data_IF_406181270785
#
_entry.id   IF_406181270785
#
_cell.length_a   1.000
_cell.length_b   1.000
_cell.length_c   1.000
_cell.angle_alpha   90.00
_cell.angle_beta   90.00
_cell.angle_gamma   90.00
#
_symmetry.space_group_name_H-M   'P 1'
#
loop_
_entity.id
_entity.type
_entity.pdbx_description
1 polymer ?
#
# COMPACT_ATOMS: atom_id res chain seq x y z
N UNK A 1 2.08 4.56 -18.71
CA UNK A 1 2.19 5.81 -17.61
C UNK A 1 2.41 5.64 -16.42
N UNK A 2 3.36 6.55 -16.07
CA UNK A 2 3.98 5.96 -14.83
C UNK A 2 3.35 6.69 -13.47
N UNK A 3 3.31 6.21 -12.30
CA UNK A 3 2.45 6.43 -11.17
C UNK A 3 3.62 6.53 -10.04
N UNK A 4 2.81 7.26 -8.88
CA UNK A 4 4.00 6.85 -7.39
C UNK A 4 2.62 6.49 -7.17
N UNK A 5 2.69 5.70 -6.22
CA UNK A 5 1.53 5.35 -5.17
C UNK A 5 2.20 5.15 -3.70
N UNK A 6 1.36 5.54 -2.80
CA UNK A 6 1.70 5.28 -1.41
C UNK A 6 0.53 5.24 -0.69
N UNK A 7 0.26 3.62 -0.02
CA UNK A 7 -0.73 3.41 1.02
C UNK A 7 -0.01 2.78 2.06
N UNK A 8 -1.14 3.34 3.30
CA UNK A 8 -0.76 3.06 4.51
C UNK A 8 -1.40 1.71 5.40
N UNK A 9 -0.73 0.97 6.31
CA UNK A 9 -1.29 0.40 7.41
C UNK A 9 -2.45 0.87 7.84
N UNK A 10 -3.51 0.03 8.35
CA UNK A 10 -4.70 0.64 9.38
C UNK A 10 -4.34 1.04 10.32
N UNK A 11 -4.48 2.32 10.73
CA UNK A 11 -4.21 2.95 12.18
C UNK A 11 -2.45 3.32 12.15
N UNK A 12 -1.84 3.26 11.26
CA UNK A 12 -0.39 3.26 10.83
C UNK A 12 0.10 2.32 11.64
N UNK A 13 -0.56 0.92 12.28
CA UNK A 13 0.32 0.30 13.33
C UNK A 13 1.51 -0.23 11.75
N UNK A 14 3.00 -0.39 12.83
CA UNK A 14 4.13 -0.77 12.14
C UNK A 14 4.40 -2.13 12.35
N UNK A 15 3.43 -2.95 11.16
CA UNK A 15 3.34 -4.08 11.18
C UNK A 15 4.29 -5.04 9.68
N UNK A 16 4.90 -4.05 8.87
CA UNK A 16 5.39 -3.79 8.17
C UNK A 16 6.94 -3.96 8.35
N UNK A 17 7.05 -5.11 9.68
CA UNK A 17 8.24 -5.62 9.69
C UNK A 17 9.03 -7.02 9.53
N UNK A 18 10.52 -7.69 9.45
CA UNK A 18 10.44 -8.68 9.05
C UNK A 18 10.08 -9.34 8.07
N UNK A 19 9.52 -10.47 8.28
CA UNK A 19 8.81 -11.76 7.59
C UNK A 19 7.83 -10.92 6.63
N UNK A 20 7.06 -10.59 7.43
CA UNK A 20 5.50 -9.19 7.09
C UNK A 20 5.78 -8.47 6.01
N UNK A 21 7.18 -7.45 6.02
CA UNK A 21 7.52 -6.54 4.88
C UNK A 21 8.08 -7.37 3.78
N UNK A 22 8.76 -8.15 4.00
CA UNK A 22 9.94 -9.05 2.69
C UNK A 22 8.36 -9.59 1.75
N UNK A 23 7.18 -10.53 2.94
CA UNK A 23 6.42 -10.64 1.61
C UNK A 23 5.18 -10.17 1.23
N UNK A 24 4.91 -8.93 1.89
CA UNK A 24 4.12 -7.04 1.52
C UNK A 24 5.28 -7.29 0.39
N UNK A 25 6.22 -7.00 -0.02
CA UNK A 25 7.11 -6.87 -1.39
C UNK A 25 6.82 -7.56 -2.10
N UNK A 26 6.84 -9.27 -1.81
CA UNK A 26 6.54 -10.27 -2.78
C UNK A 26 5.60 -10.20 -3.51
N UNK A 27 4.28 -9.91 -2.34
CA UNK A 27 3.15 -10.32 -3.50
C UNK A 27 2.70 -8.92 -4.22
N UNK A 28 3.47 -7.49 -3.71
CA UNK A 28 3.63 -6.50 -4.69
C UNK A 28 3.96 -6.84 -5.96
N UNK A 29 5.18 -7.17 -5.70
CA UNK A 29 6.04 -7.75 -7.39
C UNK A 29 4.93 -8.71 -8.05
N UNK A 30 4.69 -9.63 -7.30
CA UNK A 30 3.86 -10.27 -7.98
C UNK A 30 2.38 -10.31 -8.61
N UNK A 31 1.98 -9.38 -8.02
CA UNK A 31 0.15 -8.76 -8.57
C UNK A 31 0.77 -7.78 -9.39
N UNK A 32 2.04 -7.08 -9.58
CA UNK A 32 1.90 -5.89 -10.50
C UNK A 32 2.46 -6.63 -11.58
N UNK A 33 3.05 -7.78 -11.58
CA UNK A 33 3.96 -9.13 -13.00
C UNK A 33 2.38 -9.10 -13.17
N UNK A 34 1.51 -10.11 -12.91
CA UNK A 34 0.29 -10.38 -13.20
C UNK A 34 -0.57 -9.15 -14.29
N UNK A 35 -0.52 -7.82 -13.91
CA UNK A 35 -0.88 -7.35 -14.59
C UNK A 35 -0.10 -6.65 -15.54
N UNK A 36 1.39 -7.01 -15.85
CA UNK A 36 1.70 -5.96 -16.71
C UNK A 36 2.44 -4.61 -16.28
N UNK A 37 2.25 -4.90 -15.00
CA UNK A 37 2.20 -3.76 -13.72
C UNK A 37 4.10 -3.58 -13.84
N UNK A 38 4.77 -2.54 -14.55
CA UNK A 38 6.18 -2.45 -14.16
C UNK A 38 6.58 -1.83 -13.12
N UNK A 39 7.36 -2.24 -12.01
CA UNK A 39 7.63 -0.89 -10.79
C UNK A 39 9.12 -1.01 -11.32
N UNK A 40 9.45 0.44 -10.95
CA UNK A 40 10.48 1.00 -11.78
C UNK A 40 11.54 0.95 -9.99
N UNK A 41 11.42 1.23 -9.42
CA UNK A 41 11.24 1.12 -7.55
C UNK A 41 10.37 1.72 -6.70
N UNK A 42 10.67 0.88 -5.36
CA UNK A 42 10.12 0.81 -4.24
C UNK A 42 10.51 0.68 -3.28
N UNK A 43 9.87 1.05 -1.98
CA UNK A 43 10.25 1.07 -0.37
C UNK A 43 8.80 0.82 0.59
N UNK A 44 9.08 -0.42 1.17
CA UNK A 44 8.04 -1.11 1.92
C UNK A 44 8.35 -0.42 3.52
N UNK A 45 7.86 0.52 4.07
CA UNK A 45 8.27 1.14 5.37
C UNK A 45 7.78 0.05 6.27
N UNK A 46 8.02 0.56 7.99
CA UNK A 46 7.19 0.26 8.65
C UNK A 46 5.37 -0.40 8.76
N UNK A 47 4.65 0.92 8.28
CA UNK A 47 3.32 1.51 8.04
C UNK A 47 3.12 1.91 6.85
N UNK A 48 3.90 1.65 5.99
CA UNK A 48 3.34 2.36 4.39
C UNK A 48 4.12 1.72 3.65
N UNK A 49 3.81 1.47 2.32
CA UNK A 49 4.24 1.77 1.22
C UNK A 49 4.25 2.45 -0.09
N UNK A 50 5.61 2.35 -0.67
CA UNK A 50 5.47 3.26 -1.90
C UNK A 50 6.47 2.91 -3.08
N UNK A 51 5.52 2.88 -4.13
CA UNK A 51 6.31 2.28 -5.45
C UNK A 51 5.96 3.08 -6.19
N UNK A 52 6.92 3.39 -7.49
CA UNK A 52 6.95 3.90 -8.49
C UNK A 52 7.00 2.84 -9.86
N UNK A 53 5.72 3.31 -10.71
CA UNK A 53 5.60 1.74 -11.55
C UNK A 53 5.22 2.54 -12.74
N UNK A 54 5.60 1.95 -13.52
CA UNK A 54 4.96 1.85 -15.42
C UNK A 54 3.64 1.22 -15.39
N UNK A 55 2.72 1.41 -15.67
CA UNK A 55 1.45 0.54 -16.04
C UNK A 55 0.47 0.94 -17.69
N UNK A 56 0.16 -0.24 -18.23
CA UNK A 56 -0.47 -0.20 -19.35
C UNK A 56 -1.63 1.44 -19.08
N UNK A 57 -1.89 2.15 -20.23
CA UNK A 57 -3.04 2.98 -19.94
C UNK A 57 -3.90 2.61 -20.17
N UNK A 58 -4.36 1.56 -20.33
CA UNK A 58 -5.87 1.09 -20.28
C UNK A 58 -6.18 0.67 -18.80
N UNK A 59 -5.37 0.98 -18.04
CA UNK A 59 -5.50 -0.12 -16.53
C UNK A 59 -5.58 1.22 -15.65
N UNK A 60 -6.86 1.83 -15.29
CA UNK A 60 -6.81 3.11 -14.00
C UNK A 60 -5.83 2.71 -12.53
N UNK A 61 -5.79 3.96 -12.23
CA UNK A 61 -5.01 3.75 -11.06
C UNK A 61 -6.04 2.98 -10.11
N UNK A 62 -6.68 3.34 -9.83
CA UNK A 62 -7.73 2.92 -8.77
C UNK A 62 -8.19 1.33 -8.66
N UNK A 63 -8.32 0.77 -9.97
CA UNK A 63 -8.05 -0.27 -10.48
C UNK A 63 -6.72 -1.15 -9.71
N UNK A 64 -5.47 -0.40 -9.60
CA UNK A 64 -4.14 -1.02 -9.64
C UNK A 64 -4.40 -1.18 -8.22
N UNK A 65 -4.81 -0.04 -7.15
CA UNK A 65 -4.86 0.05 -6.12
C UNK A 65 -6.01 -1.23 -5.54
N UNK A 66 -7.31 -1.19 -6.30
CA UNK A 66 -7.90 -2.00 -5.44
C UNK A 66 -7.29 -3.69 -5.67
N UNK A 67 -6.35 -3.54 -6.58
CA UNK A 67 -5.83 -5.23 -6.73
C UNK A 67 -4.32 -5.47 -5.52
N UNK A 68 -4.01 -4.45 -5.57
CA UNK A 68 -2.83 -4.47 -5.16
C UNK A 68 -3.18 -4.60 -3.41
N UNK A 69 -4.26 -4.03 -2.78
CA UNK A 69 -4.66 -3.76 -1.57
C UNK A 69 -5.23 -5.02 -0.96
N UNK A 70 -5.98 -5.48 -1.92
CA UNK A 70 -6.84 -6.33 -1.97
C UNK A 70 -5.99 -7.81 -1.66
N UNK A 71 -5.49 -8.19 -2.63
CA UNK A 71 -4.42 -8.88 -2.85
C UNK A 71 -3.83 -9.64 -1.51
N UNK A 72 -3.05 -7.97 -1.03
CA UNK A 72 -1.85 -8.37 -0.29
C UNK A 72 -2.63 -8.35 0.95
N UNK A 73 -4.15 -7.84 1.48
CA UNK A 73 -4.93 -8.05 2.36
C UNK A 73 -4.86 -9.21 2.83
N UNK A 74 -5.75 -9.90 1.80
CA UNK A 74 -6.08 -11.19 2.16
C UNK A 74 -4.93 -12.16 2.22
N UNK A 75 -4.30 -12.37 1.42
CA UNK A 75 -2.81 -13.23 2.15
C UNK A 75 -1.89 -13.07 3.09
N UNK A 76 -2.10 -11.44 3.75
CA UNK A 76 -1.13 -11.29 4.66
C UNK A 76 -2.01 -11.80 6.15
N UNK A 77 -3.49 -12.02 6.08
CA UNK A 77 -3.94 -12.52 7.53
C UNK A 77 -4.07 -13.86 6.49
N UNK A 78 -4.19 -14.61 5.89
CA UNK A 78 -4.16 -15.65 5.81
C UNK A 78 -2.98 -16.41 6.26
N UNK A 79 -1.87 -16.23 6.36
CA UNK A 79 -0.21 -16.08 6.16
C UNK A 79 -0.11 -15.91 7.72
N UNK A 80 -0.34 -14.98 7.56
CA UNK A 80 0.12 -14.28 9.68
C UNK A 80 -1.18 -14.22 10.16
N UNK A 81 -1.39 -15.00 11.06
CA UNK A 81 -2.85 -15.01 11.98
C UNK A 81 -2.84 -14.11 13.45
N UNK A 82 -1.05 -13.63 13.78
CA UNK A 82 -1.25 -12.71 14.52
C UNK A 82 -1.97 -11.08 14.09
N UNK A 83 -1.71 -10.93 13.20
CA UNK A 83 -2.26 -10.00 12.35
C UNK A 83 -3.58 -9.56 11.84
N UNK A 84 -4.19 -11.32 11.62
CA UNK A 84 -5.54 -11.06 11.72
C UNK A 84 -6.26 -10.91 13.12
N UNK A 85 -5.45 -11.56 13.86
CA UNK A 85 -5.61 -10.93 15.52
C UNK A 85 -6.07 -9.14 15.66
N UNK A 86 -4.82 -8.90 15.49
CA UNK A 86 -4.46 -7.15 15.80
C UNK A 86 -5.48 -6.68 14.82
N UNK A 87 -6.18 -7.15 13.69
CA UNK A 87 -7.32 -6.34 12.75
C UNK A 87 -8.62 -6.67 12.99
N UNK A 88 -8.96 -7.92 13.68
CA UNK A 88 -10.39 -8.42 13.96
C UNK A 88 -10.43 -9.15 12.51
N UNK A 89 -9.37 -9.04 11.82
CA UNK A 89 -9.84 -9.52 10.36
C UNK A 89 -10.86 -8.90 9.51
N UNK A 90 -10.56 -7.87 9.53
CA UNK A 90 -11.25 -6.82 8.30
C UNK A 90 -10.84 -6.25 8.00
N UNK A 91 -9.86 -5.06 8.24
CA UNK A 91 -9.16 -4.67 7.49
C UNK A 91 -7.85 -4.13 7.35
N UNK A 92 -7.12 -4.64 6.36
CA UNK A 92 -5.36 -4.37 7.00
C UNK A 92 -4.70 -3.12 6.48
N UNK A 93 -5.07 -2.44 5.47
CA UNK A 93 -4.42 -0.77 4.60
C UNK A 93 -5.53 -0.48 5.16
N UNK A 94 -5.57 1.08 5.53
CA UNK A 94 -6.00 2.26 6.00
C UNK A 94 -6.78 3.02 4.24
N UNK A 95 -8.02 3.66 4.62
CA UNK A 95 -8.84 3.80 3.48
C UNK A 95 -8.11 5.16 2.44
N UNK A 96 -8.28 4.79 1.40
CA UNK A 96 -7.46 5.79 0.23
C UNK A 96 -5.97 5.15 -0.33
N UNK A 97 -5.60 6.03 -1.05
CA UNK A 97 -4.04 6.13 -1.50
C UNK A 97 -3.65 7.12 -1.93
N UNK A 98 -1.99 7.89 -1.74
CA UNK A 98 -1.53 8.87 -2.44
C UNK A 98 -1.38 8.36 -3.79
N UNK A 99 -1.71 9.06 -5.09
CA UNK A 99 -1.05 8.84 -6.28
C UNK A 99 -1.06 9.96 -6.79
N UNK A 100 0.44 10.54 -7.79
CA UNK A 100 0.98 11.40 -8.34
C UNK A 100 1.31 11.27 -9.88
N UNK A 101 1.08 11.35 -10.35
CA UNK A 101 2.00 11.15 -11.93
C UNK A 101 3.52 11.83 -11.70
N UNK A 102 4.46 11.32 -12.54
CA UNK A 102 5.66 11.55 -12.35
C UNK A 102 6.39 12.94 -12.95
N UNK A 103 6.64 13.80 -12.31
CA UNK A 103 6.76 15.52 -12.72
C UNK A 103 6.11 15.82 -11.80
N UNK A 104 4.81 15.33 -10.91
CA UNK A 104 3.91 16.32 -10.12
C UNK A 104 4.84 15.85 -8.65
N UNK A 105 5.20 15.56 -8.42
CA UNK A 105 5.44 14.79 -7.01
C UNK A 105 6.68 15.57 -6.79
N UNK A 106 6.53 15.38 -5.48
CA UNK A 106 7.48 16.85 -4.52
C UNK A 106 7.73 15.45 -3.21
N UNK A 107 8.67 15.13 -2.35
CA UNK A 107 8.92 14.33 -1.50
C UNK A 107 7.93 15.73 -0.26
N UNK A 108 7.70 16.76 -0.39
CA UNK A 108 7.13 17.36 0.39
C UNK A 108 5.31 16.82 0.34
N UNK A 109 4.70 16.33 -0.77
CA UNK A 109 3.76 16.26 -0.95
C UNK A 109 3.47 14.25 -0.41
N UNK A 110 4.37 13.82 -0.38
CA UNK A 110 4.31 12.36 0.18
C UNK A 110 4.03 12.78 1.67
N UNK A 111 5.16 13.66 2.19
CA UNK A 111 4.98 13.48 3.85
C UNK A 111 3.98 14.35 4.09
N UNK A 112 3.36 15.45 3.20
CA UNK A 112 1.81 15.46 4.15
C UNK A 112 1.08 14.91 3.79
N UNK A 113 0.82 13.51 2.79
CA UNK A 113 -0.28 12.34 2.98
C UNK A 113 0.30 11.45 4.13
N UNK A 114 1.76 11.22 4.35
CA UNK A 114 2.17 10.75 5.40
C UNK A 114 1.34 11.06 6.87
N UNK A 115 2.07 12.43 6.81
CA UNK A 115 1.39 13.23 8.56
C UNK A 115 -0.20 13.79 8.56
N UNK A 116 -0.64 13.43 7.37
CA UNK A 116 -2.51 13.37 7.45
C UNK A 116 -2.72 12.34 8.32
N UNK A 117 -2.27 11.39 7.59
CA UNK A 117 -2.34 9.55 8.48
C UNK A 117 -1.72 9.22 9.80
N UNK A 118 -1.02 10.30 10.02
CA UNK A 118 0.13 10.20 11.65
C UNK A 118 -1.05 10.05 12.46
N UNK A 119 -2.16 11.09 13.02
CA UNK A 119 -2.84 11.16 13.98
C UNK A 119 -4.12 10.21 13.48
N UNK A 120 -4.01 9.59 14.34
CA UNK A 120 -5.55 8.68 14.52
C UNK A 120 -6.95 9.60 14.35
N UNK A 121 -7.53 9.47 13.26
CA UNK A 121 -9.14 10.01 13.27
C UNK A 121 -9.96 9.80 14.49
N UNK A 122 -10.38 10.08 15.26
CA UNK A 122 -11.41 9.59 16.50
C UNK A 122 -12.43 8.64 15.66
N UNK A 123 -13.09 9.33 14.21
CA UNK A 123 -14.35 8.78 13.44
C UNK A 123 -13.52 7.43 12.54
N UNK A 124 -12.46 7.59 12.72
CA UNK A 124 -12.35 5.81 11.79
C UNK A 124 -11.83 4.96 13.11
N UNK A 125 -12.07 4.89 13.92
CA UNK A 125 -12.34 3.92 15.03
C UNK A 125 -13.97 3.31 15.25
N UNK A 126 -13.65 1.98 14.61
CA UNK A 126 -14.69 0.88 14.52
C UNK A 126 -15.05 0.14 15.73
#
# INVERSE_FOLDING_TARGET
>A
MEYHFVWVTKYRYKVLTGEVGIRVRELVRQTCEAFEIRILSGVVSQDHVHILVNSPPTLAPSEIMRRLKGRTANKLFEEFTHLKKRYWGQHFWGRGYFCATVGQLTEEMIEAYLAHHFEPNPNDNF
#
